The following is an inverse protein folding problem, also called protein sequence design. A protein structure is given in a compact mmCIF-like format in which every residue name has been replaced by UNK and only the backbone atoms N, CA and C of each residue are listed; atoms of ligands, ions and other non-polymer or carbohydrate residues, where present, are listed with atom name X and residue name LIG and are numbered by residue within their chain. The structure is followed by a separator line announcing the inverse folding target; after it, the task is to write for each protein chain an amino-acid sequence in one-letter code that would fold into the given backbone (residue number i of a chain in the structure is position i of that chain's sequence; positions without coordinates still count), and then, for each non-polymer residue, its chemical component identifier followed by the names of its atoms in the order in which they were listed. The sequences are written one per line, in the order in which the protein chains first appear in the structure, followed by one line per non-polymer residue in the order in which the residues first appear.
data_IF_557236405720
#
_entry.id   IF_557236405720
#
_cell.length_a   1.000
_cell.length_b   1.000
_cell.length_c   1.000
_cell.angle_alpha   90.00
_cell.angle_beta   90.00
_cell.angle_gamma   90.00
#
_symmetry.space_group_name_H-M   'P 1'
#
loop_
_entity.id
_entity.type
_entity.pdbx_description
1 polymer ?
#
# COMPACT_ATOMS: atom_id res chain seq x y z
N UNK A 1 -21.25 -9.96 -21.56
CA UNK A 1 -20.14 -9.60 -20.71
C UNK A 1 -19.57 -10.84 -20.21
N UNK A 2 -18.22 -11.30 -20.67
CA UNK A 2 -17.82 -12.17 -20.62
C UNK A 2 -17.42 -12.44 -18.96
N UNK A 3 -17.56 -13.37 -18.43
CA UNK A 3 -17.04 -13.42 -17.08
C UNK A 3 -15.74 -13.19 -16.75
N UNK A 4 -15.23 -12.10 -16.41
CA UNK A 4 -13.78 -11.84 -15.81
C UNK A 4 -13.56 -12.16 -14.78
N UNK A 5 -11.90 -13.13 -15.10
CA UNK A 5 -11.61 -13.85 -14.20
C UNK A 5 -11.04 -13.09 -13.25
N UNK A 6 -11.32 -12.72 -12.52
CA UNK A 6 -11.19 -10.92 -11.15
C UNK A 6 -10.89 -12.15 -10.37
N UNK A 7 -9.50 -11.74 -9.67
CA UNK A 7 -9.20 -12.19 -8.38
C UNK A 7 -10.16 -11.81 -7.13
N UNK A 8 -10.81 -12.87 -6.25
CA UNK A 8 -12.00 -12.76 -5.46
C UNK A 8 -11.56 -11.45 -4.24
N UNK A 9 -12.17 -10.69 -3.80
CA UNK A 9 -12.51 -9.42 -3.16
C UNK A 9 -11.52 -10.12 -1.50
N UNK A 10 -12.10 -11.07 -1.19
CA UNK A 10 -11.53 -11.58 -0.26
C UNK A 10 -10.51 -11.94 -0.01
N UNK A 11 -9.81 -12.48 -0.80
CA UNK A 11 -8.32 -12.66 -1.16
C UNK A 11 -7.69 -11.62 -0.58
N UNK A 12 -7.80 -10.08 -1.47
CA UNK A 12 -6.81 -9.31 -0.65
C UNK A 12 -6.55 -9.33 0.79
N UNK A 13 -6.91 -10.05 1.43
CA UNK A 13 -6.75 -9.83 3.24
C UNK A 13 -5.31 -10.96 3.48
N UNK A 14 -5.22 -11.93 2.67
CA UNK A 14 -4.04 -12.46 2.42
C UNK A 14 -2.61 -11.77 1.80
N UNK A 15 -2.75 -10.74 0.72
CA UNK A 15 -1.65 -9.39 0.58
C UNK A 15 -1.53 -8.74 1.45
N UNK A 16 -2.24 -8.67 2.46
CA UNK A 16 -1.74 -7.86 3.38
C UNK A 16 -0.90 -8.58 4.91
N UNK A 17 -1.17 -9.95 4.45
CA UNK A 17 -0.20 -11.48 5.15
C UNK A 17 1.33 -10.34 6.01
N UNK A 18 1.49 -10.77 7.25
CA UNK A 18 3.01 -10.56 7.45
C UNK A 18 4.20 -11.00 6.50
N UNK A 19 3.79 -12.48 6.06
CA UNK A 19 4.58 -12.89 5.14
C UNK A 19 4.71 -12.27 3.65
N UNK A 20 4.12 -11.03 3.38
CA UNK A 20 4.59 -10.35 2.21
C UNK A 20 5.29 -9.02 3.01
N UNK A 21 5.00 -8.57 4.20
CA UNK A 21 5.53 -7.31 5.13
C UNK A 21 7.32 -7.83 5.06
N UNK A 22 7.36 -9.25 5.43
CA UNK A 22 9.15 -9.64 5.53
C UNK A 22 9.50 -9.74 4.90
N UNK A 23 8.93 -9.81 3.31
CA UNK A 23 9.98 -10.05 1.84
C UNK A 23 10.01 -8.51 1.30
N UNK A 24 8.94 -7.54 1.53
CA UNK A 24 8.96 -5.97 1.01
C UNK A 24 8.14 -5.30 2.00
N UNK A 25 9.32 -4.82 2.91
CA UNK A 25 8.56 -3.60 4.17
C UNK A 25 8.22 -2.00 3.34
N UNK A 26 7.35 -2.24 3.36
CA UNK A 26 6.75 -1.30 2.66
C UNK A 26 7.61 0.54 3.26
N UNK A 27 7.78 0.51 4.56
CA UNK A 27 8.08 1.75 4.99
C UNK A 27 9.67 2.10 4.59
N UNK A 28 10.65 0.84 4.53
CA UNK A 28 12.13 1.08 4.16
C UNK A 28 11.90 1.20 2.57
N UNK A 29 10.58 0.68 2.05
CA UNK A 29 11.01 0.59 0.03
C UNK A 29 11.04 2.50 -0.18
N UNK A 30 9.43 3.05 1.27
CA UNK A 30 9.28 4.18 0.79
C UNK A 30 10.14 5.69 0.96
N UNK A 31 10.60 4.89 2.09
CA UNK A 31 11.57 6.12 2.98
C UNK A 31 12.03 6.62 2.44
N UNK A 32 13.15 6.71 1.37
CA UNK A 32 14.33 7.64 0.74
C UNK A 32 13.53 8.74 -0.04
N UNK A 33 12.07 8.03 -0.58
CA UNK A 33 11.31 8.98 -1.59
C UNK A 33 10.00 10.16 -1.04
N UNK A 34 9.90 9.55 0.42
CA UNK A 34 8.43 10.43 1.42
C UNK A 34 9.62 11.17 1.99
N UNK A 35 8.64 12.69 2.33
CA UNK A 35 9.24 13.12 3.21
C UNK A 35 8.17 14.10 4.01
N UNK A 36 8.26 14.57 5.49
CA UNK A 36 7.02 15.02 5.95
C UNK A 36 6.23 16.08 5.07
N UNK A 37 4.80 16.42 4.83
CA UNK A 37 3.96 17.29 4.48
C UNK A 37 3.73 16.99 2.90
N UNK A 38 4.93 15.97 2.26
CA UNK A 38 4.70 15.72 0.82
C UNK A 38 2.95 15.05 0.60
N UNK A 39 2.67 15.75 -0.14
CA UNK A 39 1.25 14.87 -1.30
C UNK A 39 1.94 14.17 -2.40
N UNK A 40 1.08 12.63 -1.53
CA UNK A 40 1.70 11.43 -2.11
C UNK A 40 0.37 10.18 -2.85
N UNK A 41 0.33 9.51 -3.88
CA UNK A 41 -0.92 9.05 -4.72
C UNK A 41 -0.23 7.68 -4.56
N UNK A 42 -1.02 6.46 -4.11
CA UNK A 42 -0.73 5.22 -4.56
C UNK A 42 -1.69 4.84 -5.38
N UNK A 43 -1.14 4.62 -6.62
CA UNK A 43 -1.85 4.30 -7.99
C UNK A 43 -1.97 2.81 -7.72
N UNK A 44 -3.26 2.31 -7.35
CA UNK A 44 -3.59 0.77 -7.34
C UNK A 44 -3.40 0.08 -5.93
N UNK A 45 -3.91 1.31 -4.86
CA UNK A 45 -3.97 1.17 -3.57
C UNK A 45 -4.55 -0.40 -2.90
N UNK A 46 -5.32 -0.95 -3.47
CA UNK A 46 -5.81 -1.89 -3.14
C UNK A 46 -6.70 -1.81 -1.98
N UNK A 47 -6.34 -2.74 -0.77
CA UNK A 47 -6.13 -2.69 0.58
C UNK A 47 -5.46 -1.57 1.64
N UNK A 48 -4.71 -1.10 0.65
CA UNK A 48 -3.64 0.17 1.63
C UNK A 48 -2.12 -0.90 1.97
N UNK A 49 -1.46 -1.42 1.58
CA UNK A 49 -0.47 -2.07 1.93
C UNK A 49 0.61 -0.57 2.12
N UNK A 50 0.62 0.07 0.86
CA UNK A 50 1.40 1.29 0.92
C UNK A 50 1.04 3.02 1.31
N UNK A 51 -0.32 2.65 1.19
CA UNK A 51 -1.34 3.84 1.47
C UNK A 51 -1.20 3.96 2.90
N UNK A 52 -1.29 3.10 4.08
CA UNK A 52 -0.81 3.43 5.51
C UNK A 52 0.11 3.44 5.91
N UNK A 53 1.46 3.00 5.74
CA UNK A 53 2.75 3.62 6.03
C UNK A 53 3.02 4.80 4.89
N UNK A 54 2.16 5.64 3.59
CA UNK A 54 2.61 6.70 3.07
C UNK A 54 1.95 7.24 4.35
N UNK A 55 0.69 7.39 4.36
CA UNK A 55 0.01 8.10 5.43
C UNK A 55 1.04 8.45 6.59
N UNK A 56 1.38 8.12 7.14
CA UNK A 56 2.28 8.46 8.60
C UNK A 56 3.76 8.84 8.09
N UNK A 57 3.95 8.72 7.06
CA UNK A 57 5.57 8.96 7.08
C UNK A 57 5.01 10.62 6.29
N UNK A 58 4.22 10.88 5.12
CA UNK A 58 3.61 12.11 5.21
C UNK A 58 3.07 13.04 6.42
N UNK A 59 2.40 12.28 7.32
CA UNK A 59 2.42 13.23 8.39
C UNK A 59 1.02 14.33 8.34
N UNK A 60 0.35 15.26 9.03
CA UNK A 60 -0.48 15.94 9.38
C UNK A 60 -0.77 17.09 8.65
N UNK A 61 0.43 17.29 7.92
CA UNK A 61 0.63 18.83 7.11
C UNK A 61 0.80 18.24 5.73
N UNK A 62 0.50 17.04 5.02
CA UNK A 62 -0.11 16.33 3.55
C UNK A 62 0.59 15.30 3.93
#
# INVERSE_FOLDING_TARGET
MSQAHVFPWWGGYLLLGPLRKRRVDPAKLLEPYIYEGATVLDAGCAMGFFSLPMAVMVGPAG
#
